data_IF_363553980422
#
_entry.id   IF_363553980422
#
_cell.length_a   1.000
_cell.length_b   1.000
_cell.length_c   1.000
_cell.angle_alpha   90.00
_cell.angle_beta   90.00
_cell.angle_gamma   90.00
#
_symmetry.space_group_name_H-M   'P 1'
#
loop_
_entity.id
_entity.type
_entity.pdbx_description
1 polymer ?
#
# COMPACT_ATOMS: atom_id res chain seq x y z
N UNK A 1 -34.22 -31.19 44.30
CA UNK A 1 -34.09 -30.36 42.89
C UNK A 1 -35.18 -31.57 41.98
N UNK A 2 -36.51 -30.75 41.40
CA UNK A 2 -36.66 -31.58 40.03
C UNK A 2 -36.43 -31.19 39.17
N UNK A 3 -35.74 -32.34 38.41
CA UNK A 3 -35.15 -32.08 37.09
C UNK A 3 -36.35 -31.58 36.06
N UNK A 4 -36.73 -31.01 35.57
CA UNK A 4 -38.22 -30.59 34.65
C UNK A 4 -37.16 -30.84 33.31
N UNK A 5 -37.67 -32.82 33.05
CA UNK A 5 -37.79 -33.07 31.09
C UNK A 5 -38.18 -32.48 30.85
N UNK A 6 -37.35 -31.08 29.72
CA UNK A 6 -38.26 -30.83 28.81
C UNK A 6 -38.88 -31.17 27.28
N UNK A 7 -38.03 -32.53 27.24
CA UNK A 7 -38.19 -33.21 26.54
C UNK A 7 -39.21 -34.22 25.60
N UNK A 8 -40.18 -33.62 26.34
CA UNK A 8 -41.87 -34.25 26.28
C UNK A 8 -43.00 -33.27 25.54
N UNK A 9 -42.22 -31.94 25.27
CA UNK A 9 -43.80 -30.82 24.78
C UNK A 9 -44.11 -31.17 23.37
N UNK A 10 -45.43 -32.22 23.40
CA UNK A 10 -46.01 -32.92 22.21
C UNK A 10 -46.31 -31.22 21.52
N UNK A 11 -45.84 -31.16 20.59
CA UNK A 11 -46.03 -29.46 19.27
C UNK A 11 -47.10 -30.22 18.93
N UNK A 12 -47.57 -31.51 18.41
CA UNK A 12 -48.66 -31.88 17.95
C UNK A 12 -50.48 -31.06 18.17
N UNK A 13 -50.24 -31.13 19.57
CA UNK A 13 -52.02 -30.35 20.44
C UNK A 13 -52.18 -29.09 19.98
N UNK A 14 -50.98 -28.36 19.94
CA UNK A 14 -51.15 -26.66 19.46
C UNK A 14 -51.59 -26.59 17.69
N UNK A 15 -52.93 -26.98 17.99
CA UNK A 15 -53.78 -26.20 17.03
C UNK A 15 -54.28 -25.18 16.83
N UNK A 16 -53.01 -23.96 16.46
CA UNK A 16 -52.92 -22.78 16.32
C UNK A 16 -54.38 -22.58 15.75
N UNK A 17 -55.12 -21.61 15.78
CA UNK A 17 -56.46 -20.81 15.03
C UNK A 17 -55.67 -20.55 13.97
N UNK A 18 -56.10 -20.72 12.43
CA UNK A 18 -56.61 -20.10 11.18
C UNK A 18 -55.51 -18.50 11.30
N UNK A 19 -56.36 -17.65 11.93
CA UNK A 19 -55.56 -16.26 12.68
C UNK A 19 -54.37 -16.22 13.32
N UNK A 20 -53.82 -17.35 14.29
CA UNK A 20 -52.68 -17.26 14.56
C UNK A 20 -51.53 -17.55 14.06
N UNK A 21 -52.02 -18.70 12.80
CA UNK A 21 -51.05 -19.04 11.93
C UNK A 21 -50.55 -17.89 11.35
N UNK A 22 -51.80 -17.06 10.65
CA UNK A 22 -51.78 -15.57 9.55
C UNK A 22 -50.86 -14.41 10.60
N UNK A 23 -51.49 -14.39 11.49
CA UNK A 23 -50.33 -13.61 12.72
C UNK A 23 -48.72 -13.96 12.59
N UNK A 24 -48.37 -15.52 13.00
CA UNK A 24 -47.43 -15.82 12.98
C UNK A 24 -46.62 -15.76 11.52
N UNK A 25 -47.54 -15.93 10.66
CA UNK A 25 -46.37 -15.70 8.85
C UNK A 25 -45.86 -14.52 8.72
N UNK A 26 -47.25 -13.15 9.18
CA UNK A 26 -47.18 -11.48 8.98
C UNK A 26 -45.60 -11.20 9.96
N UNK A 27 -45.84 -11.86 10.94
CA UNK A 27 -44.49 -12.02 12.07
C UNK A 27 -43.14 -12.16 11.46
N UNK A 28 -43.34 -13.45 11.07
CA UNK A 28 -41.76 -13.60 10.14
C UNK A 28 -41.55 -12.88 9.26
N UNK A 29 -42.46 -12.57 8.18
CA UNK A 29 -42.30 -11.68 7.36
C UNK A 29 -41.91 -9.94 7.49
N UNK A 30 -42.40 -9.78 8.75
CA UNK A 30 -41.54 -8.55 9.10
C UNK A 30 -40.81 -8.48 9.84
N UNK A 31 -40.11 -9.48 10.70
CA UNK A 31 -38.76 -10.13 11.12
C UNK A 31 -38.07 -10.09 9.64
N UNK A 32 -38.32 -10.66 8.80
CA UNK A 32 -37.15 -11.04 7.78
C UNK A 32 -36.65 -9.74 7.11
N UNK A 33 -38.12 -9.25 6.67
CA UNK A 33 -38.29 -7.54 6.08
C UNK A 33 -37.06 -6.43 6.77
N UNK A 34 -37.08 -6.33 7.99
CA UNK A 34 -36.68 -6.16 9.33
C UNK A 34 -35.04 -6.19 9.00
N UNK A 35 -34.95 -7.26 9.10
CA UNK A 35 -33.23 -7.66 9.40
C UNK A 35 -32.31 -7.99 7.37
N UNK A 36 -33.60 -8.26 6.33
CA UNK A 36 -32.83 -7.89 5.28
C UNK A 36 -32.82 -6.26 5.16
N UNK A 37 -33.41 -5.58 5.54
CA UNK A 37 -33.28 -4.04 5.37
C UNK A 37 -32.16 -3.34 6.33
N UNK A 38 -31.35 -3.96 7.61
CA UNK A 38 -30.55 -4.05 8.24
C UNK A 38 -29.52 -4.39 7.72
N UNK A 39 -29.74 -6.07 7.35
CA UNK A 39 -28.64 -5.75 6.64
C UNK A 39 -27.97 -5.11 5.04
N UNK A 40 -29.06 -4.96 4.34
CA UNK A 40 -28.88 -3.76 3.71
C UNK A 40 -28.18 -2.33 3.78
N UNK A 41 -28.41 -2.19 5.04
CA UNK A 41 -27.77 -0.74 5.55
C UNK A 41 -26.50 -0.93 5.98
N UNK A 42 -26.31 -2.33 6.83
CA UNK A 42 -24.98 -2.35 7.62
C UNK A 42 -23.86 -3.22 6.97
N UNK A 43 -24.45 -3.55 5.91
CA UNK A 43 -23.42 -4.80 5.18
C UNK A 43 -23.16 -3.70 3.87
N UNK A 44 -21.60 -3.35 3.78
CA UNK A 44 -21.02 -2.76 2.75
C UNK A 44 -21.81 -3.22 1.43
N UNK A 45 -22.56 -2.22 0.38
CA UNK A 45 -23.43 -2.56 -0.99
C UNK A 45 -22.78 -3.68 -1.75
N UNK A 46 -22.88 -4.65 -2.15
CA UNK A 46 -22.95 -5.84 -2.60
C UNK A 46 -21.87 -5.18 -4.13
N UNK A 47 -20.72 -5.42 -4.54
CA UNK A 47 -19.60 -5.00 -5.54
C UNK A 47 -20.45 -4.99 -6.87
N UNK A 48 -21.37 -5.44 -7.29
CA UNK A 48 -22.31 -5.89 -8.49
C UNK A 48 -23.28 -4.76 -8.20
N UNK A 49 -24.06 -4.56 -7.17
CA UNK A 49 -25.06 -3.53 -7.15
C UNK A 49 -24.15 -1.86 -7.77
N UNK A 50 -23.16 -1.72 -7.08
CA UNK A 50 -22.34 -0.25 -6.68
C UNK A 50 -21.87 -0.28 -8.15
N UNK A 51 -21.51 -1.24 -9.14
CA UNK A 51 -21.31 -0.87 -10.76
C UNK A 51 -22.54 -0.75 -11.25
N UNK A 52 -23.62 -1.52 -11.37
CA UNK A 52 -24.91 -1.20 -11.49
C UNK A 52 -25.62 0.59 -11.54
N UNK A 53 -25.33 0.52 -10.18
CA UNK A 53 -25.97 2.04 -9.96
C UNK A 53 -25.08 3.11 -11.00
N UNK A 54 -23.82 2.97 -10.77
CA UNK A 54 -22.44 3.57 -11.39
C UNK A 54 -22.93 3.87 -13.06
N UNK A 55 -22.81 2.47 -13.46
CA UNK A 55 -23.18 2.53 -15.20
C UNK A 55 -24.00 2.97 -15.68
N UNK A 56 -25.71 3.21 -14.97
CA UNK A 56 -26.87 3.90 -15.16
C UNK A 56 -26.51 5.44 -15.09
N UNK A 57 -25.69 5.61 -13.50
CA UNK A 57 -25.68 7.64 -13.52
C UNK A 57 -24.19 7.80 -14.48
N UNK A 58 -23.69 7.47 -15.20
CA UNK A 58 -22.32 7.30 -16.29
C UNK A 58 -23.29 7.36 -17.81
N UNK A 59 -24.40 6.32 -17.52
CA UNK A 59 -25.07 5.93 -19.05
C UNK A 59 -25.79 7.51 -18.96
N UNK A 60 -26.45 7.79 -17.79
CA UNK A 60 -27.44 9.68 -18.04
C UNK A 60 -27.00 10.78 -18.45
N UNK A 61 -25.44 10.97 -17.55
CA UNK A 61 -24.64 11.96 -17.48
C UNK A 61 -23.84 11.95 -19.05
N UNK A 62 -23.90 10.94 -19.64
CA UNK A 62 -23.15 10.46 -21.49
C UNK A 62 -23.80 10.21 -22.00
N UNK A 63 -24.84 10.97 -21.76
CA UNK A 63 -26.47 10.55 -22.96
C UNK A 63 -26.54 9.33 -23.80
N UNK A 64 -25.68 8.27 -23.36
CA UNK A 64 -25.12 6.99 -24.02
C UNK A 64 -25.26 6.02 -22.91
N UNK A 65 -25.90 4.27 -23.42
CA UNK A 65 -25.42 3.62 -23.16
C UNK A 65 -24.10 2.57 -23.55
N UNK A 66 -23.76 3.30 -24.94
CA UNK A 66 -22.80 2.29 -25.29
C UNK A 66 -21.02 3.15 -24.71
N UNK A 67 -20.59 2.43 -23.76
CA UNK A 67 -19.35 2.62 -23.74
C UNK A 67 -18.11 1.93 -24.37
N UNK A 68 -18.82 0.61 -25.76
CA UNK A 68 -17.23 -0.11 -26.38
C UNK A 68 -16.28 1.44 -26.29
N UNK A 69 -14.95 0.84 -27.00
CA UNK A 69 -13.88 1.22 -27.21
C UNK A 69 -13.18 -0.23 -27.99
N UNK A 70 -12.35 0.05 -29.09
CA UNK A 70 -11.90 -0.43 -29.81
C UNK A 70 -10.67 -0.58 -28.73
N UNK A 71 -10.17 -1.69 -27.98
CA UNK A 71 -9.59 -2.22 -27.07
C UNK A 71 -8.91 -3.54 -27.40
N UNK A 72 -8.03 -3.68 -27.90
CA UNK A 72 -7.00 -5.58 -27.98
C UNK A 72 -7.23 -6.32 -26.78
N UNK A 73 -8.30 -6.61 -26.55
CA UNK A 73 -8.31 -7.81 -25.40
C UNK A 73 -7.88 -8.91 -25.72
N UNK A 74 -7.33 -9.34 -24.78
CA UNK A 74 -6.52 -11.02 -24.84
C UNK A 74 -7.97 -11.76 -25.34
N UNK A 75 -7.21 -12.90 -26.48
CA UNK A 75 -8.57 -13.81 -26.93
C UNK A 75 -9.43 -14.57 -25.22
N UNK A 76 -10.23 -15.37 -26.47
CA UNK A 76 -11.49 -16.16 -25.44
C UNK A 76 -10.61 -16.64 -24.43
N UNK A 77 -9.52 -17.72 -25.23
CA UNK A 77 -9.02 -18.75 -24.74
C UNK A 77 -7.80 -18.00 -23.44
N UNK A 78 -6.83 -16.70 -23.66
CA UNK A 78 -6.36 -15.98 -22.94
C UNK A 78 -6.98 -16.09 -21.99
N UNK A 79 -8.38 -14.97 -21.51
CA UNK A 79 -9.13 -14.83 -20.87
C UNK A 79 -9.26 -15.55 -20.14
N UNK A 80 -9.88 -16.77 -20.37
CA UNK A 80 -10.31 -18.40 -19.75
C UNK A 80 -9.26 -18.80 -18.88
N UNK A 81 -8.02 -18.75 -19.11
CA UNK A 81 -7.12 -19.50 -18.62
C UNK A 81 -7.06 -18.82 -17.04
N UNK A 82 -7.06 -19.65 -16.33
CA UNK A 82 -6.34 -19.63 -14.98
C UNK A 82 -4.93 -19.78 -14.85
N UNK A 83 -4.28 -18.42 -14.09
CA UNK A 83 -3.04 -18.83 -13.84
C UNK A 83 -2.72 -20.02 -13.27
N UNK A 84 -2.34 -20.97 -13.43
CA UNK A 84 -0.87 -22.24 -12.76
C UNK A 84 -0.56 -21.46 -11.81
N UNK A 85 -0.78 -21.45 -10.29
CA UNK A 85 -0.13 -21.22 -9.17
C UNK A 85 1.41 -21.22 -10.04
N UNK A 86 2.26 -19.85 -10.28
CA UNK A 86 3.84 -19.95 -10.26
C UNK A 86 4.61 -21.11 -8.96
N UNK A 87 5.29 -22.34 -9.33
CA UNK A 87 5.90 -22.77 -8.57
C UNK A 87 6.63 -21.68 -7.55
N UNK A 88 6.57 -21.80 -5.97
CA UNK A 88 7.13 -21.37 -4.82
C UNK A 88 8.56 -21.29 -5.86
N UNK A 89 9.41 -20.67 -6.58
CA UNK A 89 10.44 -20.12 -7.00
C UNK A 89 11.13 -19.97 -5.41
N UNK A 90 11.96 -20.68 -5.10
CA UNK A 90 12.46 -20.45 -3.57
C UNK A 90 13.47 -19.26 -4.26
N UNK A 91 13.99 -18.12 -2.65
CA UNK A 91 14.30 -17.12 -3.28
C UNK A 91 15.67 -17.24 -3.64
N UNK A 92 15.94 -16.38 -5.15
CA UNK A 92 16.76 -16.56 -5.68
C UNK A 92 18.34 -16.68 -5.06
N UNK A 93 19.14 -17.12 -5.29
CA UNK A 93 20.61 -17.34 -4.03
C UNK A 93 21.62 -16.24 -5.42
N UNK A 94 22.11 -15.58 -5.03
CA UNK A 94 23.97 -15.24 -5.64
C UNK A 94 24.53 -16.00 -5.89
N UNK A 95 25.30 -16.38 -7.23
CA UNK A 95 25.89 -17.34 -7.62
C UNK A 95 27.43 -17.22 -6.51
N UNK A 96 28.13 -16.51 -5.86
CA UNK A 96 29.29 -16.41 -5.39
C UNK A 96 28.88 -16.66 -3.88
N UNK A 97 27.93 -15.69 -3.12
CA UNK A 97 27.79 -16.02 -1.68
C UNK A 97 26.88 -17.24 -1.77
N UNK A 98 25.52 -17.25 -2.45
CA UNK A 98 24.46 -18.34 -1.61
C UNK A 98 23.56 -18.09 -1.19
N UNK A 99 23.68 -16.63 -0.90
CA UNK A 99 22.81 -15.81 0.01
C UNK A 99 21.30 -15.02 -1.13
N UNK A 100 20.17 -15.12 -0.37
CA UNK A 100 19.17 -14.20 -1.04
C UNK A 100 19.78 -13.08 -1.23
N UNK A 101 18.51 -12.16 -2.03
CA UNK A 101 18.98 -10.90 -2.20
C UNK A 101 18.86 -9.87 -0.98
N UNK A 102 17.75 -10.23 -0.12
CA UNK A 102 17.23 -9.25 1.57
C UNK A 102 18.83 -9.25 2.29
N UNK A 103 19.18 -10.52 2.31
CA UNK A 103 20.47 -10.67 3.22
C UNK A 103 21.51 -10.26 2.41
N UNK A 104 21.86 -10.20 1.02
CA UNK A 104 22.85 -9.48 0.84
C UNK A 104 22.88 -8.00 0.39
N UNK A 105 21.56 -6.84 0.48
CA UNK A 105 21.00 -6.34 0.02
C UNK A 105 21.21 -5.74 1.71
N UNK A 106 20.96 -6.30 3.10
CA UNK A 106 21.28 -5.67 4.30
C UNK A 106 23.00 -5.91 4.73
N UNK A 107 23.84 -6.78 4.27
CA UNK A 107 24.92 -7.51 4.62
C UNK A 107 25.68 -6.04 3.52
N UNK A 108 25.40 -5.41 1.98
CA UNK A 108 26.06 -4.28 1.37
C UNK A 108 25.52 -2.86 2.59
N UNK A 109 24.82 -2.88 2.40
CA UNK A 109 24.60 -1.81 3.58
C UNK A 109 25.24 -1.49 4.63
N UNK A 110 25.63 -2.41 5.62
CA UNK A 110 26.10 -2.79 6.85
C UNK A 110 27.30 -2.60 6.78
N UNK A 111 27.97 -2.58 6.02
CA UNK A 111 29.47 -3.23 5.09
C UNK A 111 29.93 -1.48 4.36
N UNK A 112 28.75 -1.09 3.50
CA UNK A 112 29.22 0.30 3.00
C UNK A 112 28.67 1.33 3.99
N UNK A 113 28.04 1.53 4.91
CA UNK A 113 28.18 1.94 6.36
C UNK A 113 29.50 2.64 6.71
N UNK A 114 30.27 1.18 6.99
CA UNK A 114 31.26 0.75 7.84
C UNK A 114 32.46 1.35 6.67
N UNK A 115 32.48 1.40 5.79
CA UNK A 115 33.41 1.91 4.29
C UNK A 115 33.37 3.27 4.70
N UNK A 116 32.12 3.42 4.56
CA UNK A 116 32.10 5.30 4.58
C UNK A 116 32.23 5.92 5.83
N UNK A 117 32.23 5.09 6.99
CA UNK A 117 32.82 5.97 8.01
C UNK A 117 34.45 5.30 8.37
N UNK A 118 34.87 4.48 8.45
CA UNK A 118 36.16 4.55 8.27
C UNK A 118 36.87 5.52 7.16
N UNK A 119 36.87 5.45 5.70
CA UNK A 119 37.10 6.43 5.23
C UNK A 119 37.20 7.96 5.80
N UNK A 120 35.98 8.19 6.45
CA UNK A 120 35.88 9.79 6.71
C UNK A 120 36.62 9.95 7.58
N UNK A 121 36.72 9.01 8.79
CA UNK A 121 37.85 8.98 9.81
C UNK A 121 39.34 9.25 9.24
N UNK A 122 39.64 8.44 8.35
CA UNK A 122 40.94 8.33 7.23
C UNK A 122 41.22 9.46 7.45
N UNK A 123 40.24 10.31 5.93
CA UNK A 123 40.44 11.94 5.50
C UNK A 123 40.49 12.54 7.08
N UNK A 124 39.60 12.35 7.72
CA UNK A 124 39.57 13.71 9.01
C UNK A 124 41.31 13.70 10.13
N UNK A 125 41.91 11.70 9.95
CA UNK A 125 43.51 12.06 10.63
C UNK A 125 44.00 12.29 9.82
N UNK A 126 43.95 12.03 8.08
CA UNK A 126 44.79 12.92 6.94
C UNK A 126 44.99 14.86 7.51
N UNK A 127 43.57 15.24 7.51
CA UNK A 127 43.62 16.42 7.52
C UNK A 127 44.11 17.08 8.52
N UNK A 128 43.90 16.50 9.94
CA UNK A 128 44.69 16.82 11.24
C UNK A 128 46.06 17.03 11.20
N UNK A 129 46.54 16.03 10.42
CA UNK A 129 48.48 15.84 10.10
C UNK A 129 48.78 16.71 9.33
N UNK A 130 48.17 17.61 8.46
CA UNK A 130 48.25 18.05 7.24
C UNK A 130 48.47 19.48 8.24
N UNK A 131 47.54 20.01 8.42
CA UNK A 131 47.20 21.00 9.36
C UNK A 131 48.26 21.22 10.39
N UNK A 132 48.72 20.13 11.83
CA UNK A 132 49.70 19.47 12.58
C UNK A 132 51.00 19.97 11.70
N UNK A 133 51.78 19.73 10.59
CA UNK A 133 52.71 19.57 9.57
C UNK A 133 52.86 21.11 8.89
N UNK A 134 51.84 22.03 8.26
CA UNK A 134 51.74 23.89 7.98
C UNK A 134 51.69 24.48 9.45
N UNK A 135 51.60 23.90 10.39
CA UNK A 135 51.55 25.05 11.34
C UNK A 135 53.08 25.49 12.48
N UNK A 136 53.72 24.38 12.15
CA UNK A 136 55.91 24.88 12.25
C UNK A 136 56.13 25.88 11.32
N UNK A 137 55.54 25.25 10.45
CA UNK A 137 56.34 26.26 8.95
C UNK A 137 56.03 28.04 9.40
N UNK A 138 54.78 27.87 9.54
CA UNK A 138 54.03 29.64 9.75
C UNK A 138 54.52 29.94 11.08
N UNK A 139 54.75 29.57 12.09
CA UNK A 139 55.63 30.12 13.38
C UNK A 139 56.85 29.85 13.14
N UNK A 140 57.64 29.32 12.49
CA UNK A 140 59.35 29.43 12.50
C UNK A 140 59.58 31.03 11.45
N UNK A 141 58.66 31.28 10.86
CA UNK A 141 58.51 32.84 10.13
C UNK A 141 58.13 33.98 10.93
N UNK A 142 57.53 33.71 12.06
CA UNK A 142 57.19 34.52 13.28
C UNK A 142 57.59 34.85 14.82
N UNK A 143 58.77 33.81 15.00
CA UNK A 143 59.45 33.84 16.18
C UNK A 143 61.39 33.18 16.40
N UNK A 144 61.69 33.73 17.21
CA UNK A 144 63.31 33.90 17.27
C UNK A 144 63.08 33.29 19.05
N UNK A 145 62.22 33.16 19.85
CA UNK A 145 62.34 32.17 21.29
C UNK A 145 60.93 31.45 21.53
N UNK A 146 61.51 29.59 21.26
CA UNK A 146 60.37 29.21 21.08
C UNK A 146 60.26 28.56 22.22
N UNK A 147 59.34 28.21 23.16
CA UNK A 147 59.00 27.92 24.58
C UNK A 147 59.24 26.13 24.70
N UNK A 148 59.47 25.00 25.25
CA UNK A 148 59.78 23.86 25.31
C UNK A 148 58.31 23.15 25.28
N UNK A 149 57.64 23.78 25.02
CA UNK A 149 56.37 22.73 25.47
C UNK A 149 56.00 22.01 23.71
N UNK A 150 56.73 22.60 23.12
CA UNK A 150 56.42 22.21 21.64
C UNK A 150 56.57 21.08 21.57
N UNK A 151 57.79 20.46 21.71
CA UNK A 151 58.60 19.17 21.72
C UNK A 151 57.97 18.02 22.07
N UNK A 152 57.11 18.06 23.36
CA UNK A 152 56.30 16.66 23.61
C UNK A 152 55.50 16.48 22.82
N UNK A 153 54.69 17.61 21.93
CA UNK A 153 53.52 17.36 20.45
C UNK A 153 53.95 16.74 19.58
N UNK A 154 55.66 16.55 19.10
CA UNK A 154 56.47 15.88 18.35
C UNK A 154 56.57 14.51 18.67
N UNK A 155 56.52 13.89 19.84
CA UNK A 155 56.96 12.56 19.80
C UNK A 155 55.53 11.68 20.03
N UNK A 156 54.21 12.14 20.32
CA UNK A 156 53.29 11.66 20.05
C UNK A 156 53.06 11.21 18.64
N UNK A 157 53.98 11.64 17.29
CA UNK A 157 53.60 11.33 16.06
C UNK A 157 53.68 10.31 15.62
N UNK A 158 54.49 9.35 16.15
CA UNK A 158 54.57 7.71 15.50
C UNK A 158 53.36 7.00 15.94
N UNK A 159 52.93 6.62 16.86
CA UNK A 159 51.66 6.09 17.18
C UNK A 159 50.94 6.33 16.67
N UNK A 160 50.13 7.79 15.86
CA UNK A 160 49.33 8.03 14.98
C UNK A 160 49.19 7.44 13.32
N UNK A 161 50.54 7.57 13.41
CA UNK A 161 50.68 6.79 11.88
C UNK A 161 50.51 5.46 11.56
N UNK A 162 50.95 4.49 12.25
CA UNK A 162 50.39 3.16 12.84
C UNK A 162 48.99 2.88 12.51
N UNK A 163 47.87 3.74 13.46
CA UNK A 163 46.65 3.86 13.29
C UNK A 163 46.17 4.08 11.82
N UNK A 164 46.63 5.03 11.22
CA UNK A 164 46.07 5.59 10.13
C UNK A 164 46.63 4.27 8.76
N UNK A 165 47.39 3.54 9.12
CA UNK A 165 47.99 2.65 8.25
C UNK A 165 47.34 0.80 8.81
N UNK A 166 46.75 1.05 10.29
CA UNK A 166 45.92 0.03 10.58
C UNK A 166 44.40 0.15 9.51
N UNK A 167 43.88 1.36 9.82
CA UNK A 167 42.59 1.73 9.55
C UNK A 167 42.36 1.69 7.58
N UNK A 168 43.52 2.01 7.29
CA UNK A 168 43.15 2.06 5.93
C UNK A 168 43.83 0.37 5.63
N UNK A 169 44.49 -0.59 6.14
CA UNK A 169 43.96 -1.91 5.97
C UNK A 169 42.96 -2.21 6.00
N UNK A 170 42.11 -2.19 7.34
CA UNK A 170 40.78 -2.42 7.80
C UNK A 170 39.65 -2.08 6.19
N UNK A 171 40.19 -0.54 5.88
CA UNK A 171 38.75 -0.55 4.89
C UNK A 171 39.18 -1.22 3.53
N UNK A 172 40.48 -1.19 3.38
CA UNK A 172 40.82 -2.22 2.18
C UNK A 172 40.34 -3.87 2.29
N UNK A 173 39.77 -4.05 3.43
CA UNK A 173 39.28 -5.64 3.60
C UNK A 173 38.39 -5.41 3.67
N UNK A 174 37.70 -4.51 4.34
CA UNK A 174 36.18 -4.36 3.67
C UNK A 174 35.17 -4.03 2.27
N UNK A 175 36.58 -3.60 1.52
CA UNK A 175 36.47 -3.17 0.05
C UNK A 175 36.31 -4.48 -0.42
N UNK A 176 37.27 -5.05 0.04
CA UNK A 176 37.18 -6.50 -0.47
C UNK A 176 36.34 -7.52 0.09
N UNK A 177 35.94 -8.14 0.73
CA UNK A 177 34.52 -8.34 1.24
C UNK A 177 33.42 -7.81 1.01
N UNK A 178 33.35 -6.33 0.45
CA UNK A 178 31.94 -6.13 -0.26
C UNK A 178 32.34 -7.07 -1.84
N UNK A 179 33.04 -7.45 -1.95
CA UNK A 179 33.41 -7.32 -3.67
C UNK A 179 32.14 -8.51 -4.61
N UNK A 180 32.09 -9.80 -3.68
CA UNK A 180 31.29 -10.42 -3.60
C UNK A 180 29.92 -10.70 -3.61
N UNK A 181 29.58 -9.70 -2.68
CA UNK A 181 28.58 -9.30 -2.26
C UNK A 181 27.63 -8.38 -3.70
N UNK A 182 28.31 -7.31 -3.55
CA UNK A 182 28.08 -6.22 -5.05
C UNK A 182 28.17 -7.18 -6.24
N UNK A 183 28.89 -8.08 -6.88
CA UNK A 183 28.58 -8.94 -7.71
C UNK A 183 27.36 -9.60 -8.05
N UNK A 184 26.93 -10.46 -6.98
CA UNK A 184 25.54 -11.00 -6.59
C UNK A 184 24.59 -10.42 -6.90
N UNK A 185 24.66 -8.95 -6.48
CA UNK A 185 23.63 -7.78 -6.04
C UNK A 185 23.47 -7.47 -8.16
N UNK A 186 24.58 -7.12 -8.84
CA UNK A 186 24.72 -7.22 -9.78
C UNK A 186 23.91 -8.32 -10.65
N UNK A 187 24.51 -9.34 -10.41
CA UNK A 187 23.48 -10.67 -11.02
C UNK A 187 22.15 -10.96 -10.92
N UNK A 188 21.71 -10.26 -9.82
CA UNK A 188 20.23 -10.56 -9.37
C UNK A 188 19.47 -9.39 -10.15
N UNK A 189 20.47 -8.12 -10.62
CA UNK A 189 19.98 -7.17 -11.27
C UNK A 189 19.81 -6.81 -12.11
N UNK A 190 21.04 -7.99 -13.22
CA UNK A 190 20.69 -8.82 -14.53
C UNK A 190 19.62 -9.66 -14.95
N UNK A 191 19.15 -10.59 -13.62
CA UNK A 191 18.08 -11.56 -13.88
C UNK A 191 16.62 -11.49 -13.98
N UNK A 192 16.69 -10.12 -12.83
CA UNK A 192 15.55 -9.00 -12.49
C UNK A 192 15.42 -8.75 -13.96
N UNK A 193 16.24 -8.07 -15.02
CA UNK A 193 15.81 -7.13 -15.84
C UNK A 193 15.60 -7.88 -17.19
N UNK A 194 16.38 -9.39 -17.66
CA UNK A 194 16.10 -10.91 -18.15
C UNK A 194 14.59 -11.11 -17.90
N UNK A 195 14.33 -11.02 -16.57
CA UNK A 195 12.91 -11.10 -16.59
C UNK A 195 11.99 -10.41 -17.09
N UNK A 196 12.26 -9.35 -16.71
CA UNK A 196 11.16 -8.23 -17.04
C UNK A 196 11.23 -7.95 -18.76
N UNK A 197 12.54 -8.40 -19.70
CA UNK A 197 12.33 -8.22 -20.64
C UNK A 197 11.58 -9.51 -21.34
N UNK A 198 11.40 -10.60 -20.81
CA UNK A 198 10.77 -11.61 -21.37
C UNK A 198 9.27 -11.84 -21.01
N UNK A 199 8.98 -10.66 -19.46
CA UNK A 199 7.68 -10.94 -19.67
C UNK A 199 7.08 -9.52 -20.38
N UNK A 200 8.19 -8.46 -21.08
CA UNK A 200 7.65 -7.26 -21.82
C UNK A 200 7.59 -7.87 -23.99
N UNK A 201 7.86 -9.50 -23.76
CA UNK A 201 7.99 -9.73 -25.08
C UNK A 201 6.52 -10.84 -25.07
N UNK A 202 5.90 -11.38 -23.68
CA UNK A 202 5.02 -11.79 -23.59
C UNK A 202 3.36 -11.60 -24.20
N UNK A 203 2.36 -12.34 -23.79
CA UNK A 203 1.03 -11.67 -24.36
C UNK A 203 0.89 -10.59 -23.56
N UNK A 204 1.47 -10.63 -22.00
CA UNK A 204 0.94 -10.04 -20.98
C UNK A 204 1.76 -8.24 -21.54
N UNK A 205 2.73 -8.29 -21.92
CA UNK A 205 2.96 -7.00 -22.53
C UNK A 205 2.40 -6.47 -23.68
N UNK A 206 1.72 -6.83 -24.88
CA UNK A 206 0.56 -6.55 -25.96
C UNK A 206 -0.31 -6.16 -24.62
N UNK A 207 -0.84 -6.78 -23.84
CA UNK A 207 -2.41 -6.12 -22.96
C UNK A 207 -1.50 -4.67 -21.83
N UNK A 208 -0.44 -4.95 -21.53
CA UNK A 208 0.42 -3.48 -20.74
C UNK A 208 0.09 -2.57 -21.72
N UNK A 209 0.63 -2.34 -23.10
CA UNK A 209 0.61 -1.96 -24.08
C UNK A 209 -0.91 -1.13 -24.61
N UNK A 210 -1.63 -1.99 -24.66
CA UNK A 210 -2.89 -1.64 -24.83
C UNK A 210 -3.69 -1.08 -24.16
N UNK A 211 -3.36 -1.40 -22.35
CA UNK A 211 -3.73 -0.65 -21.78
C UNK A 211 -2.83 1.19 -21.45
N UNK A 212 -1.58 1.14 -21.20
CA UNK A 212 -1.21 2.46 -21.92
C UNK A 212 -1.47 3.30 -23.08
N UNK A 213 -1.86 3.00 -23.80
CA UNK A 213 -2.52 3.35 -25.37
C UNK A 213 -3.82 4.10 -24.83
N UNK A 214 -4.62 3.14 -24.09
CA UNK A 214 -6.17 3.34 -23.76
C UNK A 214 -6.08 4.69 -22.93
N UNK A 215 -5.34 4.67 -21.72
CA UNK A 215 -5.15 6.20 -20.80
C UNK A 215 -4.67 7.03 -21.52
N UNK A 216 -3.20 6.91 -22.56
CA UNK A 216 -3.27 8.32 -23.44
C UNK A 216 -4.15 8.79 -23.52
N UNK A 217 -4.95 7.96 -24.63
CA UNK A 217 -6.05 8.10 -25.49
C UNK A 217 -7.04 8.80 -24.42
N UNK A 218 -7.56 8.40 -23.44
CA UNK A 218 -8.44 9.21 -22.46
C UNK A 218 -7.68 10.13 -21.94
N UNK A 219 -7.18 10.62 -22.11
CA UNK A 219 -6.12 11.40 -21.06
C UNK A 219 -6.13 12.68 -21.88
N UNK A 220 -5.96 12.36 -23.44
CA UNK A 220 -6.32 13.02 -24.44
C UNK A 220 -7.32 13.95 -24.85
N UNK A 221 -8.68 12.65 -24.59
CA UNK A 221 -9.93 13.02 -24.53
C UNK A 221 -10.36 14.01 -23.55
N UNK A 222 -9.94 13.61 -22.51
CA UNK A 222 -10.33 14.34 -20.87
C UNK A 222 -9.67 15.74 -21.25
N UNK A 223 -8.82 16.21 -21.49
CA UNK A 223 -7.74 16.88 -21.51
C UNK A 223 -8.28 18.15 -22.83
N UNK A 224 -9.04 17.70 -23.69
CA UNK A 224 -10.09 18.17 -25.23
C UNK A 224 -11.25 18.45 -24.82
N UNK A 225 -12.04 17.69 -23.85
CA UNK A 225 -13.18 17.63 -23.71
C UNK A 225 -13.69 19.20 -23.91
N UNK A 226 -14.69 19.39 -24.18
CA UNK A 226 -15.28 20.71 -24.08
C UNK A 226 -16.67 20.71 -22.93
N UNK A 227 -17.16 18.93 -22.78
CA UNK A 227 -18.43 19.08 -21.84
C UNK A 227 -18.17 17.80 -20.97
N UNK A 228 -18.78 17.69 -19.77
CA UNK A 228 -19.09 16.75 -19.03
C UNK A 228 -19.63 15.72 -19.65
N UNK A 229 -20.32 15.96 -20.71
CA UNK A 229 -20.84 14.26 -21.01
C UNK A 229 -19.93 13.79 -21.83
N UNK A 230 -18.76 14.53 -22.70
CA UNK A 230 -17.91 13.92 -23.02
C UNK A 230 -16.60 13.24 -22.40
N UNK A 231 -16.46 14.03 -20.91
CA UNK A 231 -15.41 13.20 -19.89
C UNK A 231 -16.52 12.13 -19.23
N UNK A 232 -17.54 12.01 -19.19
CA UNK A 232 -18.19 11.13 -18.57
C UNK A 232 -18.08 9.48 -19.60
N UNK A 233 -18.20 9.99 -20.77
CA UNK A 233 -17.93 9.02 -21.72
C UNK A 233 -16.88 8.65 -21.49
N UNK A 234 -15.46 8.76 -21.60
CA UNK A 234 -14.17 8.70 -21.52
C UNK A 234 -13.72 7.68 -20.65
N UNK A 235 -14.70 8.28 -19.03
CA UNK A 235 -14.68 7.33 -17.76
C UNK A 235 -15.19 6.37 -17.82
N UNK A 236 -16.64 6.15 -18.57
CA UNK A 236 -16.93 4.59 -19.25
C UNK A 236 -16.76 4.06 -19.79
N UNK A 237 -15.96 4.46 -20.77
CA UNK A 237 -14.81 3.40 -21.87
C UNK A 237 -14.01 2.86 -21.36
N UNK A 238 -13.53 3.30 -19.96
CA UNK A 238 -11.91 3.02 -19.42
C UNK A 238 -12.67 1.89 -18.15
N UNK A 239 -13.74 1.86 -17.64
CA UNK A 239 -14.53 1.37 -16.39
C UNK A 239 -15.84 0.09 -17.55
N UNK A 240 -15.54 0.06 -18.63
CA UNK A 240 -16.11 -1.00 -19.76
C UNK A 240 -14.99 -2.11 -19.51
N UNK A 241 -13.76 -1.47 -20.39
CA UNK A 241 -12.45 -2.28 -20.27
C UNK A 241 -12.20 -2.87 -18.83
N UNK A 242 -12.44 -2.24 -18.08
CA UNK A 242 -11.74 -2.56 -16.98
C UNK A 242 -12.91 -3.79 -16.19
N UNK A 243 -14.14 -3.72 -16.39
CA UNK A 243 -15.16 -4.58 -16.33
C UNK A 243 -14.81 -6.04 -16.85
N UNK A 244 -14.45 -6.17 -18.00
CA UNK A 244 -14.45 -7.03 -19.03
C UNK A 244 -12.97 -7.68 -18.67
N UNK A 245 -11.52 -7.11 -18.54
CA UNK A 245 -10.45 -8.04 -17.72
C UNK A 245 -10.82 -7.90 -16.09
N UNK A 246 -11.58 -7.69 -15.87
CA UNK A 246 -12.04 -7.89 -14.19
C UNK A 246 -12.83 -9.59 -14.39
N UNK A 247 -13.13 -9.57 -15.80
CA UNK A 247 -14.38 -10.97 -15.67
C UNK A 247 -13.05 -12.06 -16.29
N UNK A 248 -11.89 -11.84 -16.19
CA UNK A 248 -10.92 -12.70 -16.72
C UNK A 248 -10.68 -13.88 -15.51
N UNK A 249 -10.40 -15.09 -16.16
CA UNK A 249 -9.90 -16.06 -14.92
C UNK A 249 -8.34 -16.10 -14.97
N UNK A 250 -8.06 -15.49 -15.65
CA UNK A 250 -6.21 -14.93 -15.52
C UNK A 250 -6.14 -13.62 -14.93
N UNK A 251 -5.55 -13.86 -13.40
CA UNK A 251 -5.21 -13.06 -12.14
C UNK A 251 -4.14 -11.73 -13.39
N UNK A 252 -3.58 -11.78 -13.95
CA UNK A 252 -2.55 -10.57 -14.88
C UNK A 252 -3.50 -9.83 -15.75
N UNK A 253 -4.50 -10.44 -16.05
CA UNK A 253 -5.33 -9.44 -16.72
C UNK A 253 -6.45 -8.95 -15.50
N UNK A 254 -7.17 -9.21 -14.93
CA UNK A 254 -7.90 -8.65 -13.84
C UNK A 254 -6.51 -7.58 -13.02
N UNK A 255 -5.40 -7.70 -13.33
CA UNK A 255 -4.83 -6.72 -12.34
C UNK A 255 -4.82 -5.39 -13.06
N UNK A 256 -4.20 -5.47 -14.49
CA UNK A 256 -4.75 -4.73 -15.72
C UNK A 256 -6.03 -3.90 -15.25
N UNK A 257 -6.78 -4.56 -15.50
CA UNK A 257 -8.60 -4.28 -14.95
C UNK A 257 -8.41 -3.40 -13.40
N UNK A 258 -7.76 -3.79 -12.41
CA UNK A 258 -7.88 -2.64 -11.37
C UNK A 258 -7.23 -1.68 -11.89
N UNK A 259 -6.00 -1.62 -12.37
CA UNK A 259 -5.22 -0.94 -12.63
C UNK A 259 -6.03 0.57 -13.66
N UNK A 260 -6.61 -0.02 -14.47
CA UNK A 260 -7.52 1.00 -15.70
C UNK A 260 -8.50 1.60 -14.63
N UNK A 261 -9.31 0.71 -14.05
CA UNK A 261 -9.86 1.21 -12.99
C UNK A 261 -9.29 2.38 -12.42
N UNK A 262 -8.24 2.15 -11.05
CA UNK A 262 -7.87 2.92 -10.34
C UNK A 262 -7.40 4.74 -11.39
N UNK A 263 -7.26 4.33 -12.64
CA UNK A 263 -7.32 5.27 -13.72
C UNK A 263 -8.24 6.17 -14.20
N UNK A 264 -9.45 5.38 -14.35
CA UNK A 264 -10.73 6.16 -13.82
C UNK A 264 -11.53 6.56 -12.77
N UNK A 265 -11.11 6.00 -11.90
CA UNK A 265 -11.03 6.90 -10.73
C UNK A 265 -10.22 7.83 -10.21
N UNK A 266 -9.28 8.36 -10.57
CA UNK A 266 -8.23 9.14 -10.78
C UNK A 266 -8.29 10.54 -11.65
N UNK A 267 -8.79 10.15 -12.89
CA UNK A 267 -9.57 10.77 -13.78
C UNK A 267 -10.96 11.26 -13.78
N UNK A 268 -11.70 10.66 -12.60
CA UNK A 268 -13.47 11.47 -12.29
C UNK A 268 -12.99 12.62 -11.30
N UNK A 269 -11.95 12.08 -10.42
CA UNK A 269 -11.39 13.37 -9.27
C UNK A 269 -10.98 14.44 -9.80
N UNK A 270 -9.79 14.52 -11.03
CA UNK A 270 -8.58 15.65 -11.91
C UNK A 270 -9.77 16.10 -12.55
N UNK A 271 -10.58 15.05 -13.38
CA UNK A 271 -11.06 16.08 -14.83
C UNK A 271 -12.24 16.40 -14.39
N UNK A 272 -13.36 15.25 -14.14
CA UNK A 272 -14.82 15.29 -13.83
C UNK A 272 -14.81 16.48 -12.76
N UNK A 273 -14.26 16.40 -11.50
CA UNK A 273 -14.25 16.93 -10.04
C UNK A 273 -15.51 16.31 -9.55
N UNK A 274 -15.89 14.97 -10.13
CA UNK A 274 -16.75 14.09 -9.15
C UNK A 274 -16.29 12.83 -8.57
N UNK A 275 -15.76 13.71 -6.71
CA UNK A 275 -15.33 12.63 -5.88
C UNK A 275 -16.30 11.41 -5.40
N UNK A 276 -17.87 11.42 -5.33
CA UNK A 276 -18.59 10.80 -5.56
C UNK A 276 -18.16 9.53 -6.54
N UNK A 277 -18.23 10.10 -7.95
CA UNK A 277 -17.75 8.87 -9.35
C UNK A 277 -17.02 8.30 -8.85
N UNK A 278 -15.78 8.64 -8.32
CA UNK A 278 -14.33 8.20 -7.79
C UNK A 278 -13.96 6.99 -7.22
N UNK A 279 -15.11 7.75 -5.56
CA UNK A 279 -15.74 6.98 -4.33
C UNK A 279 -16.34 5.66 -5.09
N UNK A 280 -17.17 5.38 -5.90
CA UNK A 280 -18.18 4.01 -6.24
C UNK A 280 -16.99 3.66 -7.02
N UNK A 281 -16.35 3.86 -8.01
CA UNK A 281 -15.32 3.32 -8.97
C UNK A 281 -14.23 2.25 -7.84
N UNK A 282 -13.69 2.66 -6.75
CA UNK A 282 -13.34 2.41 -5.58
C UNK A 282 -13.95 1.23 -5.26
N UNK A 283 -15.23 1.26 -4.37
CA UNK A 283 -16.01 0.46 -3.54
C UNK A 283 -16.04 -0.91 -4.86
N UNK A 284 -16.80 -0.45 -6.33
CA UNK A 284 -16.80 -1.23 -7.51
C UNK A 284 -16.13 -2.13 -7.73
N UNK A 285 -15.09 -1.78 -8.20
CA UNK A 285 -13.96 -2.11 -8.70
C UNK A 285 -12.61 -2.30 -8.16
N UNK A 286 -12.29 -1.76 -7.19
CA UNK A 286 -10.71 -1.88 -6.61
C UNK A 286 -10.72 -2.46 -5.12
N UNK A 287 -11.59 -2.44 -4.37
CA UNK A 287 -11.56 -3.08 -3.02
C UNK A 287 -11.91 -4.60 -3.14
N UNK A 288 -13.21 -4.90 -4.02
CA UNK A 288 -13.28 -6.18 -3.89
C UNK A 288 -12.28 -6.96 -4.47
N UNK A 289 -11.19 -6.35 -5.05
CA UNK A 289 -9.97 -7.28 -6.01
C UNK A 289 -8.84 -6.98 -5.14
N UNK A 290 -8.55 -6.34 -4.14
CA UNK A 290 -7.19 -6.33 -3.35
C UNK A 290 -6.81 -7.34 -3.09
N UNK A 291 -7.34 -8.83 -3.44
CA UNK A 291 -6.52 -9.91 -3.35
C UNK A 291 -5.68 -10.28 -4.55
N UNK A 292 -5.22 -9.66 -5.48
CA UNK A 292 -4.79 -9.60 -6.80
C UNK A 292 -2.97 -8.39 -6.32
N UNK A 293 -3.19 -7.88 -5.59
CA UNK A 293 -2.46 -6.55 -5.19
C UNK A 293 -1.29 -7.22 -3.89
N UNK A 294 -0.69 -8.50 -4.50
CA UNK A 294 0.34 -9.25 -3.71
C UNK A 294 1.72 -9.05 -3.83
N UNK A 295 1.62 -7.82 -4.38
CA UNK A 295 3.15 -7.16 -4.85
C UNK A 295 3.69 -7.20 -3.67
N UNK A 296 4.96 -7.69 -3.15
CA UNK A 296 5.93 -7.32 -1.98
C UNK A 296 6.44 -6.29 -1.98
N UNK A 297 6.54 -5.55 -2.97
CA UNK A 297 7.78 -4.00 -3.09
C UNK A 297 6.53 -3.14 -2.75
N UNK A 298 7.09 -2.34 -1.28
CA UNK A 298 5.97 -1.25 -1.13
C UNK A 298 5.84 -0.18 -2.13
N UNK A 299 6.87 -0.26 -3.00
CA UNK A 299 6.94 1.19 -4.12
C UNK A 299 6.10 0.68 -5.33
N UNK A 300 5.60 -0.76 -5.55
CA UNK A 300 4.50 -0.71 -6.53
C UNK A 300 3.51 -0.15 -6.41
N UNK A 301 3.40 0.98 -7.14
CA UNK A 301 1.61 1.40 -7.09
C UNK A 301 0.21 0.21 -7.10
N UNK A 302 0.49 -0.90 -7.56
CA UNK A 302 -0.43 -1.61 -7.64
C UNK A 302 -0.22 -3.01 -5.72
N UNK A 303 0.80 -2.00 -4.77
CA UNK A 303 0.71 -2.63 -3.92
C UNK A 303 -0.31 -2.58 -3.15
N UNK A 304 -0.86 -3.58 -2.33
CA UNK A 304 -2.03 -3.23 -1.47
C UNK A 304 -2.24 -2.43 -0.42
N UNK A 305 -1.44 -2.05 -0.09
CA UNK A 305 -1.32 -0.72 1.12
C UNK A 305 -1.91 0.46 0.26
N UNK A 306 -0.95 0.83 -0.99
CA UNK A 306 -0.85 1.89 -2.18
C UNK A 306 -2.62 1.90 -2.51
N UNK A 307 -2.76 1.09 -2.86
CA UNK A 307 -4.41 0.85 -3.27
C UNK A 307 -5.57 0.94 -2.42
N UNK A 308 -4.99 0.91 -1.04
CA UNK A 308 -5.90 1.39 0.09
C UNK A 308 -5.66 2.45 0.23
N UNK A 309 -4.65 2.86 0.44
CA UNK A 309 -4.08 4.39 0.45
C UNK A 309 -5.02 5.40 -0.16
N UNK A 310 -4.91 5.03 -1.71
CA UNK A 310 -5.60 5.91 -2.73
C UNK A 310 -7.17 5.74 -2.49
N UNK A 311 -7.94 4.81 -2.37
CA UNK A 311 -9.30 4.57 -2.08
C UNK A 311 -9.53 5.02 -1.00
N UNK A 312 -8.98 5.10 0.35
CA UNK A 312 -9.14 5.52 1.41
C UNK A 312 -9.00 7.70 1.09
N UNK A 313 -7.72 7.81 0.41
CA UNK A 313 -7.78 9.91 0.34
C UNK A 313 -8.90 9.89 -0.80
N UNK A 314 -9.42 9.31 -1.21
CA UNK A 314 -10.54 9.18 -2.63
C UNK A 314 -12.09 9.17 -1.45
N UNK A 315 -12.29 8.70 -0.82
CA UNK A 315 -13.07 8.46 0.04
C UNK A 315 -12.95 9.78 1.18
N UNK A 316 -11.98 10.01 1.71
CA UNK A 316 -11.96 11.28 2.59
C UNK A 316 -12.24 12.39 1.90
N UNK A 317 -11.60 12.92 0.66
CA UNK A 317 -12.12 13.99 0.02
C UNK A 317 -13.19 13.84 -0.35
N UNK A 318 -14.52 12.72 -0.10
CA UNK A 318 -15.63 12.57 -0.52
C UNK A 318 -16.03 12.68 0.96
N UNK A 319 -15.81 12.86 1.76
CA UNK A 319 -16.47 13.41 3.39
C UNK A 319 -17.26 11.42 3.75
N UNK A 320 -16.54 10.60 3.19
CA UNK A 320 -17.13 9.04 3.40
C UNK A 320 -16.31 8.40 4.71
N UNK A 321 -16.44 9.18 5.54
CA UNK A 321 -15.33 8.46 7.02
C UNK A 321 -15.72 6.50 7.12
N UNK A 322 -16.87 6.41 7.01
CA UNK A 322 -17.13 4.73 6.92
C UNK A 322 -16.57 3.96 5.99
N UNK A 323 -16.37 4.32 4.71
CA UNK A 323 -15.97 4.16 4.17
C UNK A 323 -13.85 3.75 3.88
N UNK A 324 -13.63 5.29 4.84
CA UNK A 324 -12.44 5.22 5.23
C UNK A 324 -11.94 3.84 6.00
N UNK A 325 -12.98 4.07 7.04
CA UNK A 325 -12.86 2.85 8.04
C UNK A 325 -12.52 1.31 7.41
N UNK A 326 -13.56 1.10 6.97
CA UNK A 326 -13.52 -0.12 6.27
C UNK A 326 -12.93 -0.21 4.99
N UNK A 327 -11.90 0.42 4.59
CA UNK A 327 -10.46 0.51 3.95
C UNK A 327 -9.52 0.00 4.62
N UNK A 328 -9.65 0.44 6.27
CA UNK A 328 -8.37 0.34 6.60
C UNK A 328 -8.34 -1.23 7.60
N UNK A 329 -10.02 -1.24 7.88
CA UNK A 329 -10.26 -2.60 8.37
C UNK A 329 -9.91 -3.91 7.42
N UNK A 330 -10.36 -3.56 6.17
CA UNK A 330 -10.02 -4.61 5.16
C UNK A 330 -8.21 -4.77 5.14
N UNK A 331 -7.22 -3.91 5.21
CA UNK A 331 -6.09 -3.88 5.67
C UNK A 331 -5.73 -4.88 6.76
N UNK A 332 -6.45 -3.86 7.79
CA UNK A 332 -6.05 -5.02 9.40
C UNK A 332 -6.11 -6.15 8.99
N UNK A 333 -7.27 -6.74 8.12
CA UNK A 333 -7.69 -8.00 8.15
C UNK A 333 -6.41 -8.88 7.64
N UNK A 334 -5.63 -8.58 6.88
CA UNK A 334 -4.49 -8.68 5.41
C UNK A 334 -3.20 -8.82 6.02
N UNK A 335 -2.83 -7.56 6.85
CA UNK A 335 -1.74 -7.24 7.49
C UNK A 335 -1.58 -8.70 8.66
N UNK A 336 0.00 -9.05 8.38
CA UNK A 336 0.68 -9.63 9.64
C UNK A 336 1.96 -8.65 10.34
N UNK A 337 1.70 -7.13 9.76
CA UNK A 337 2.86 -6.73 10.48
C UNK A 337 2.15 -5.49 11.52
N UNK A 338 2.68 -6.28 12.78
CA UNK A 338 1.64 -5.17 14.22
C UNK A 338 1.95 -3.93 13.79
N UNK A 339 3.18 -3.11 13.03
CA UNK A 339 3.37 -1.73 12.92
C UNK A 339 2.65 -1.12 11.85
N UNK A 340 2.22 -1.71 11.25
CA UNK A 340 1.31 -1.65 10.44
C UNK A 340 -0.31 -1.73 10.53
N UNK A 341 -0.56 -2.59 11.22
CA UNK A 341 -2.13 -3.15 11.94
C UNK A 341 -1.93 -1.46 13.01
N UNK A 342 -1.33 -1.43 13.82
CA UNK A 342 -1.81 -0.10 14.39
C UNK A 342 -1.45 1.20 13.65
N UNK A 343 -0.67 1.74 12.58
CA UNK A 343 -0.89 2.30 11.82
C UNK A 343 -2.34 2.61 10.96
N UNK A 344 -2.83 1.55 10.72
CA UNK A 344 -4.35 1.14 10.30
C UNK A 344 -5.26 1.83 10.75
N UNK A 345 -5.35 1.27 12.35
CA UNK A 345 -5.76 1.67 13.15
C UNK A 345 -5.61 2.99 13.49
N UNK A 346 -5.25 3.56 13.38
CA UNK A 346 -5.01 5.12 13.94
C UNK A 346 -5.52 6.19 12.78
N UNK A 347 -5.24 5.67 11.32
CA UNK A 347 -6.01 6.00 10.67
C UNK A 347 -7.88 5.60 10.48
N UNK A 348 -8.22 4.76 10.99
CA UNK A 348 -9.35 4.43 11.36
C UNK A 348 -9.66 5.15 12.69
N UNK A 349 -9.44 5.46 13.56
CA UNK A 349 -9.45 6.52 14.91
C UNK A 349 -9.38 8.21 14.32
N UNK A 350 -8.52 8.04 13.13
CA UNK A 350 -8.70 9.81 12.69
C UNK A 350 -10.28 9.82 11.79
N UNK A 351 -10.82 9.43 11.20
CA UNK A 351 -11.93 8.80 10.11
C UNK A 351 -13.05 8.70 11.54
N UNK A 352 -13.00 7.84 12.46
CA UNK A 352 -14.18 8.30 13.79
C UNK A 352 -14.23 9.75 14.00
N UNK A 353 -12.89 10.13 14.86
CA UNK A 353 -12.84 11.43 15.06
C UNK A 353 -13.42 12.65 13.80
N UNK A 354 -13.56 12.18 12.91
CA UNK A 354 -14.00 13.52 11.52
C UNK A 354 -14.91 12.76 11.40
N UNK A 355 -15.70 11.54 11.85
CA UNK A 355 -17.12 11.14 11.57
C UNK A 355 -17.81 12.27 12.75
N UNK A 356 -17.27 12.39 14.06
CA UNK A 356 -17.61 13.31 15.20
C UNK A 356 -18.12 11.71 16.14
N UNK A 357 -17.32 10.58 15.92
CA UNK A 357 -17.72 9.36 16.79
C UNK A 357 -16.62 9.79 17.84
N UNK A 358 -16.15 10.20 18.71
CA UNK A 358 -15.57 10.44 19.77
C UNK A 358 -14.92 8.97 20.80
N UNK A 359 -16.45 7.92 21.01
CA UNK A 359 -16.41 6.68 21.15
C UNK A 359 -15.37 6.05 20.48
N UNK A 360 -16.05 5.49 19.08
CA UNK A 360 -15.45 4.81 18.65
C UNK A 360 -13.96 4.70 18.23
N UNK A 361 -13.37 6.03 17.87
CA UNK A 361 -12.16 6.65 18.19
C UNK A 361 -11.29 6.61 19.21
N UNK A 362 -12.08 6.82 19.94
CA UNK A 362 -10.74 5.85 21.49
C UNK A 362 -10.47 4.71 21.57
N UNK A 363 -11.77 3.55 21.45
CA UNK A 363 -11.48 1.97 21.15
C UNK A 363 -10.07 1.97 20.05
N UNK A 364 -10.09 2.69 18.55
CA UNK A 364 -9.05 2.47 17.89
C UNK A 364 -8.01 2.51 18.28
N UNK A 365 -7.59 3.89 18.98
CA UNK A 365 -6.50 4.24 19.63
C UNK A 365 -5.75 3.67 20.61
N UNK A 366 -7.10 2.84 21.65
CA UNK A 366 -6.36 2.06 22.81
C UNK A 366 -6.04 0.59 22.12
N UNK A 367 -6.44 0.35 20.80
CA UNK A 367 -6.08 -0.86 20.69
C UNK A 367 -4.29 -1.11 19.97
N UNK A 368 -4.17 0.27 19.90
CA UNK A 368 -2.72 0.51 19.41
C UNK A 368 -1.69 0.54 20.59
N UNK A 369 -0.53 -0.71 20.31
CA UNK A 369 0.55 -0.98 21.41
C UNK A 369 1.71 -0.39 20.66
N UNK A 370 2.13 -0.39 19.43
CA UNK A 370 3.65 -0.12 19.31
C UNK A 370 3.55 0.75 18.22
N UNK A 371 3.38 1.95 17.57
CA UNK A 371 3.44 3.00 16.78
C UNK A 371 4.37 3.80 16.87
N UNK A 372 5.54 4.27 15.76
CA UNK A 372 6.29 5.58 15.76
C UNK A 372 5.36 6.61 15.94
N UNK A 373 4.29 6.95 16.03
CA UNK A 373 2.91 7.70 16.50
C UNK A 373 2.37 7.71 17.49
N UNK A 374 2.56 6.90 18.54
CA UNK A 374 1.85 6.22 19.95
C UNK A 374 1.69 7.59 20.73
N UNK A 375 2.96 8.39 20.97
CA UNK A 375 2.94 8.99 22.04
C UNK A 375 2.37 10.61 21.50
N UNK A 376 2.19 10.66 19.92
CA UNK A 376 0.67 11.85 19.82
C UNK A 376 -0.57 11.33 19.90
N UNK A 377 -0.45 9.88 19.59
CA UNK A 377 -2.10 9.63 19.39
C UNK A 377 -2.48 9.55 21.12
N UNK A 378 -2.06 8.90 21.71
CA UNK A 378 -2.19 9.09 23.61
C UNK A 378 -2.37 10.28 24.07
N UNK A 379 -1.57 11.77 23.51
CA UNK A 379 -2.29 13.16 23.75
C UNK A 379 -3.62 13.57 23.47
N UNK A 380 -4.33 12.87 22.36
CA UNK A 380 -5.53 13.08 22.29
C UNK A 380 -6.56 12.22 23.16
N UNK A 381 -6.17 11.28 23.81
CA UNK A 381 -7.76 10.13 24.78
C UNK A 381 -8.05 11.42 25.50
N UNK A 382 -7.71 12.27 26.70
CA UNK A 382 -7.90 13.01 26.88
C UNK A 382 -9.08 14.29 26.31
N UNK A 383 -8.99 15.03 25.48
CA UNK A 383 -9.72 15.50 24.53
C UNK A 383 -11.27 14.36 24.12
N UNK A 384 -10.81 13.26 23.59
CA UNK A 384 -11.88 12.45 22.86
C UNK A 384 -12.44 12.12 24.04
N UNK A 385 -12.07 11.69 25.62
CA UNK A 385 -12.88 11.15 26.45
C UNK A 385 -13.98 12.43 26.97
N UNK A 386 -13.51 13.35 26.94
CA UNK A 386 -14.47 14.69 27.16
C UNK A 386 -15.28 14.98 26.24
N UNK A 387 -15.03 14.69 24.96
CA UNK A 387 -16.00 14.73 23.85
C UNK A 387 -17.01 13.69 23.84
N UNK A 388 -16.31 12.52 23.94
CA UNK A 388 -17.29 11.08 24.31
C UNK A 388 -18.73 10.94 25.53
N UNK A 389 -17.97 12.06 26.57
CA UNK A 389 -18.76 12.05 27.65
C UNK A 389 -19.61 12.95 26.90
N UNK A 390 -20.00 14.40 26.34
CA UNK A 390 -20.72 14.79 25.82
C UNK A 390 -21.46 14.68 24.94
N UNK A 391 -21.61 13.34 23.91
CA UNK A 391 -22.23 12.76 23.00
C UNK A 391 -23.09 11.92 24.04
N UNK A 392 -23.26 11.65 25.87
CA UNK A 392 -24.06 10.57 26.64
C UNK A 392 -25.02 11.47 26.95
#
# INVERSE_FOLDING_TARGET
>A
MRDIDLREIEFKKLRFSKRTQLFLLAGVLIIAAGYLGWRYVTHPPRPWLVRWKLDRYLAKQAHTSDFKVDFAFPTKAEMAKRAKAEPDRGPLRGSRTGKDFETLREEYLTEKIAVLALGREITRSEGRRSDTRSRPDALTGQSTAAPPAVSETIASAPGRSEQTSARRSELQAKETALAPITDDLWEFQRTFMAESTESETGDAASLVRARAQLITTANQQLNGASSYEAMYRAVGQELFVARRLLGSGNPDHRREGVTIALAAARHSIGYIMNGAVAARICEGYILPNLDLATDRNPRSTFNEENLLNQCAEIFRRNEEPNNVVRTYELYLASTKNPQRADWARSQIAMAYEQAGDAKSALTAIREIKDSNSFRFLMRRIPRLEQDAKAQR
#
